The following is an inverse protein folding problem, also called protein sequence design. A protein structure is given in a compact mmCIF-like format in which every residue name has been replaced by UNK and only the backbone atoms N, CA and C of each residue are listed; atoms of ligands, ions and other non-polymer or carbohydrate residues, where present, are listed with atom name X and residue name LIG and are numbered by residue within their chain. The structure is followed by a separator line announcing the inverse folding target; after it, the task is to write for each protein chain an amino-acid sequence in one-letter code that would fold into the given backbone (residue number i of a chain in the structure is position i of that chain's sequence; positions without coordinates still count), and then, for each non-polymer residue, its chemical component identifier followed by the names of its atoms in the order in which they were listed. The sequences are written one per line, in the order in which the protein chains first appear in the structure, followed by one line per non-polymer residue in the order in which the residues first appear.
data_IF_055473756240
#
_entry.id   IF_055473756240
#
_cell.length_a   1.000
_cell.length_b   1.000
_cell.length_c   1.000
_cell.angle_alpha   90.00
_cell.angle_beta   90.00
_cell.angle_gamma   90.00
#
_symmetry.space_group_name_H-M   'P 1'
#
loop_
_entity.id
_entity.type
_entity.pdbx_description
1 polymer ?
#
# COMPACT_ATOMS: atom_id res chain seq x y z
N UNK A 1 0.06 28.82 9.52
CA UNK A 1 -0.63 28.31 8.14
C UNK A 1 -1.72 28.03 9.34
N UNK A 2 -2.91 28.19 7.88
CA UNK A 2 -4.17 28.18 8.50
C UNK A 2 -4.91 27.18 8.44
N UNK A 3 -6.48 26.57 8.61
CA UNK A 3 -6.74 25.24 8.99
C UNK A 3 -7.09 24.99 7.22
N UNK A 4 -6.53 23.48 6.69
CA UNK A 4 -6.53 23.33 5.37
C UNK A 4 -8.02 22.63 4.96
N UNK A 5 -9.10 22.72 5.86
CA UNK A 5 -10.48 21.78 5.44
C UNK A 5 -11.18 22.75 5.05
N UNK A 6 -11.40 22.65 3.68
CA UNK A 6 -11.97 22.98 2.58
C UNK A 6 -13.85 22.04 3.03
N UNK A 7 -14.77 22.86 3.39
CA UNK A 7 -15.73 22.11 3.59
C UNK A 7 -16.61 21.81 2.04
N UNK A 8 -16.21 22.28 0.95
CA UNK A 8 -16.37 22.07 -0.48
C UNK A 8 -15.75 20.68 -1.13
N UNK A 9 -15.07 19.88 -0.50
CA UNK A 9 -13.98 18.46 -0.79
C UNK A 9 -14.96 17.61 -0.53
N UNK A 10 -15.58 16.83 -1.89
CA UNK A 10 -15.92 15.83 -1.64
C UNK A 10 -15.10 14.38 -1.66
N UNK A 11 -14.59 14.42 -0.43
CA UNK A 11 -13.10 13.64 -0.40
C UNK A 11 -13.54 12.18 -1.21
N UNK A 12 -14.92 11.34 -1.27
CA UNK A 12 -15.37 9.97 -1.35
C UNK A 12 -14.79 10.18 -3.32
N UNK A 13 -14.77 10.88 -4.03
CA UNK A 13 -14.50 11.03 -5.38
C UNK A 13 -13.61 11.98 -5.81
N UNK A 14 -13.22 12.42 -4.56
CA UNK A 14 -11.94 13.82 -5.18
C UNK A 14 -12.44 14.90 -6.11
N UNK A 15 -13.75 15.36 -5.64
CA UNK A 15 -14.32 15.92 -6.74
C UNK A 15 -14.69 17.57 -5.86
N UNK A 16 -14.27 18.34 -6.59
CA UNK A 16 -14.59 20.05 -6.08
C UNK A 16 -15.52 20.57 -6.69
N UNK A 17 -16.64 21.29 -6.11
CA UNK A 17 -17.33 22.33 -6.83
C UNK A 17 -16.75 24.03 -6.87
N UNK A 18 -15.67 23.91 -6.18
CA UNK A 18 -15.08 25.38 -6.66
C UNK A 18 -13.47 25.51 -7.31
N UNK A 19 -13.22 26.05 -8.28
CA UNK A 19 -12.18 25.94 -8.85
C UNK A 19 -10.59 26.56 -8.34
N UNK A 20 -10.81 27.32 -7.22
CA UNK A 20 -9.73 28.06 -6.23
C UNK A 20 -9.20 26.88 -5.42
N UNK A 21 -10.58 25.94 -4.93
CA UNK A 21 -9.98 25.39 -3.86
C UNK A 21 -9.55 24.07 -4.48
N UNK A 22 -9.68 23.39 -6.09
CA UNK A 22 -9.32 22.89 -6.63
C UNK A 22 -7.87 23.23 -7.14
N UNK A 23 -7.01 24.13 -7.81
CA UNK A 23 -6.16 24.99 -7.97
C UNK A 23 -4.97 24.52 -6.26
N UNK A 24 -5.59 24.90 -5.29
CA UNK A 24 -4.95 24.46 -4.11
C UNK A 24 -4.77 23.28 -3.88
N UNK A 25 -5.53 22.24 -3.97
CA UNK A 25 -5.31 20.51 -3.43
C UNK A 25 -4.71 20.34 -4.53
N UNK A 26 -3.98 20.94 -5.94
CA UNK A 26 -3.07 20.37 -7.20
C UNK A 26 -1.62 20.68 -6.39
N UNK A 27 -2.06 21.99 -5.85
CA UNK A 27 -0.47 22.28 -5.58
C UNK A 27 0.14 22.18 -4.05
N UNK A 28 -1.21 21.69 -3.12
CA UNK A 28 -0.74 21.19 -1.99
C UNK A 28 -0.44 19.83 -2.40
N UNK A 29 -0.68 18.57 -3.18
CA UNK A 29 -0.44 17.29 -3.99
C UNK A 29 0.44 17.51 -4.47
N UNK A 30 0.89 18.36 -5.26
CA UNK A 30 2.42 18.50 -5.92
C UNK A 30 3.42 19.19 -4.96
N UNK A 31 3.47 19.55 -4.08
CA UNK A 31 4.40 20.39 -3.11
C UNK A 31 4.83 18.96 -2.24
N UNK A 32 3.64 18.43 -1.34
CA UNK A 32 3.11 17.53 -0.46
C UNK A 32 4.31 16.12 -0.93
N UNK A 33 4.27 15.98 -1.96
CA UNK A 33 4.51 14.56 -3.22
C UNK A 33 6.31 15.26 -3.07
N UNK A 34 6.66 16.25 -3.71
CA UNK A 34 7.68 17.07 -3.72
C UNK A 34 8.82 16.61 -2.27
N UNK A 35 8.01 16.90 -0.67
CA UNK A 35 8.59 17.02 0.33
C UNK A 35 8.66 15.11 0.18
N UNK A 36 7.63 14.64 0.00
CA UNK A 36 7.98 12.99 0.55
C UNK A 36 8.62 12.65 0.08
N UNK A 37 8.88 12.67 -1.28
CA UNK A 37 10.06 11.89 -2.30
C UNK A 37 11.21 12.18 -1.15
N UNK A 38 11.56 14.07 -1.08
CA UNK A 38 12.90 14.29 -0.75
C UNK A 38 13.60 13.84 0.67
N UNK A 39 12.33 13.76 1.56
CA UNK A 39 12.94 13.48 2.68
C UNK A 39 12.98 12.05 3.24
N UNK A 40 11.80 11.05 2.38
CA UNK A 40 12.12 9.47 1.97
C UNK A 40 13.15 9.09 1.11
N UNK A 41 13.86 10.15 0.44
CA UNK A 41 15.13 9.47 -0.53
C UNK A 41 16.28 8.84 0.49
N UNK A 42 16.76 9.71 2.09
CA UNK A 42 17.24 9.00 2.82
C UNK A 42 17.24 7.82 3.28
N UNK A 43 16.19 7.40 2.93
CA UNK A 43 15.47 5.62 3.65
C UNK A 43 15.35 4.86 2.03
N UNK A 44 15.63 5.10 0.90
CA UNK A 44 15.86 3.97 -0.01
C UNK A 44 14.64 2.95 -0.47
N UNK A 45 13.79 2.45 0.57
CA UNK A 45 13.21 0.96 0.06
C UNK A 45 12.39 1.69 -0.17
N UNK A 46 11.31 3.22 0.50
CA UNK A 46 9.95 3.63 0.63
C UNK A 46 10.16 4.51 -1.02
N UNK A 47 11.16 4.43 -1.62
CA UNK A 47 11.08 5.89 -2.12
C UNK A 47 10.24 4.91 -4.40
N UNK A 48 11.00 3.41 -3.83
CA UNK A 48 10.56 2.62 -5.21
C UNK A 48 9.21 2.78 -5.30
N UNK A 49 8.15 2.66 -3.84
CA UNK A 49 7.08 2.43 -3.80
C UNK A 49 5.76 3.61 -3.73
N UNK A 50 6.86 5.14 -3.57
CA UNK A 50 6.62 6.36 -4.30
C UNK A 50 6.42 6.61 -5.46
N UNK A 51 7.36 6.19 -6.06
CA UNK A 51 7.82 6.38 -7.52
C UNK A 51 7.08 6.00 -8.42
N UNK A 52 6.55 4.04 -7.91
CA UNK A 52 5.09 3.71 -8.87
C UNK A 52 4.02 4.60 -8.79
N UNK A 53 3.71 5.21 -8.40
CA UNK A 53 2.57 5.98 -8.48
C UNK A 53 2.40 7.49 -8.88
N UNK A 54 4.07 7.72 -9.29
CA UNK A 54 3.46 9.51 -10.35
C UNK A 54 4.17 8.67 -11.29
N UNK A 55 3.02 9.12 -12.48
CA UNK A 55 3.39 8.58 -13.91
C UNK A 55 2.78 10.17 -14.20
N UNK A 56 3.79 11.23 -14.26
CA UNK A 56 3.80 12.34 -15.14
C UNK A 56 5.09 13.21 -15.21
N UNK A 57 6.39 12.34 -15.29
CA UNK A 57 7.87 13.24 -15.59
C UNK A 57 8.85 12.53 -15.84
N UNK A 58 9.31 12.12 -16.63
CA UNK A 58 11.06 11.23 -16.60
C UNK A 58 10.75 9.87 -16.81
N UNK A 59 11.28 9.20 -18.15
CA UNK A 59 11.43 7.88 -18.90
C UNK A 59 11.57 6.77 -17.81
N UNK A 60 10.60 5.89 -17.91
CA UNK A 60 10.38 4.94 -17.22
C UNK A 60 9.61 4.35 -16.25
N UNK A 61 8.79 3.68 -16.71
CA UNK A 61 7.20 3.69 -15.49
C UNK A 61 7.69 2.33 -14.52
N UNK A 62 7.46 3.15 -13.49
CA UNK A 62 8.07 2.48 -12.27
C UNK A 62 7.21 1.16 -11.52
N UNK A 63 5.89 1.24 -12.03
CA UNK A 63 5.03 0.21 -11.69
C UNK A 63 5.80 -1.20 -12.53
N UNK A 64 6.15 -0.83 -13.99
CA UNK A 64 6.66 -1.59 -15.03
C UNK A 64 7.99 -2.44 -14.23
N UNK A 65 8.78 -1.60 -13.58
CA UNK A 65 10.43 -2.12 -12.95
C UNK A 65 10.24 -3.09 -12.12
N UNK A 66 8.99 -2.63 -10.95
CA UNK A 66 9.02 -3.29 -9.76
C UNK A 66 8.17 -4.84 -10.40
N UNK A 67 7.30 -4.53 -10.98
CA UNK A 67 7.30 -5.86 -11.54
C UNK A 67 7.96 -6.60 -12.21
N UNK A 68 9.11 -5.93 -13.25
CA UNK A 68 9.89 -6.86 -14.26
C UNK A 68 10.56 -7.24 -13.05
N UNK A 69 11.70 -6.45 -12.47
CA UNK A 69 12.08 -7.05 -11.23
C UNK A 69 12.05 -8.15 -10.71
N UNK A 70 10.23 -8.14 -10.10
CA UNK A 70 9.99 -9.80 -9.57
C UNK A 70 9.84 -10.47 -10.29
N UNK A 71 9.44 -10.48 -11.51
CA UNK A 71 9.71 -11.54 -12.22
C UNK A 71 10.71 -11.75 -13.10
N UNK A 72 12.05 -11.08 -13.14
CA UNK A 72 13.05 -11.35 -13.89
C UNK A 72 13.43 -12.24 -12.81
N UNK A 73 13.65 -12.24 -11.62
CA UNK A 73 13.93 -12.86 -10.09
C UNK A 73 13.52 -14.49 -10.22
N UNK A 74 11.98 -14.32 -10.47
CA UNK A 74 10.93 -15.47 -10.69
C UNK A 74 11.47 -16.42 -11.85
N UNK A 75 11.64 -15.81 -13.15
CA UNK A 75 11.84 -16.04 -14.05
C UNK A 75 13.34 -16.93 -14.10
N UNK A 76 14.57 -15.92 -13.64
CA UNK A 76 15.64 -16.53 -13.45
C UNK A 76 16.12 -18.04 -12.33
N UNK A 77 15.19 -17.99 -11.11
CA UNK A 77 14.63 -19.38 -10.57
C UNK A 77 14.34 -20.32 -11.81
N UNK A 78 13.56 -20.21 -12.29
CA UNK A 78 12.77 -21.26 -12.87
C UNK A 78 13.45 -21.50 -14.13
N UNK A 79 14.20 -20.47 -14.51
CA UNK A 79 15.08 -21.15 -15.64
C UNK A 79 16.56 -21.73 -15.49
N UNK A 80 17.10 -21.52 -14.21
CA UNK A 80 17.91 -22.46 -13.52
C UNK A 80 17.13 -24.08 -13.18
N UNK A 81 15.98 -24.27 -13.61
CA UNK A 81 15.40 -25.55 -13.12
C UNK A 81 14.88 -25.90 -11.91
N UNK A 82 15.08 -24.39 -11.11
CA UNK A 82 14.24 -24.54 -9.40
C UNK A 82 12.98 -24.64 -9.96
N UNK A 83 12.71 -25.27 -9.04
CA UNK A 83 10.72 -25.71 -8.63
C UNK A 83 10.62 -24.29 -7.89
N UNK A 84 9.82 -23.25 -8.18
CA UNK A 84 9.11 -21.79 -7.80
C UNK A 84 7.72 -21.61 -7.42
N UNK A 85 7.69 -20.97 -6.34
CA UNK A 85 6.20 -21.10 -5.57
C UNK A 85 5.98 -19.20 -6.54
N UNK A 86 4.82 -18.96 -6.53
CA UNK A 86 4.58 -17.49 -6.40
C UNK A 86 3.51 -17.30 -6.18
N UNK A 87 3.15 -17.18 -4.84
CA UNK A 87 1.51 -16.71 -4.22
C UNK A 87 1.85 -14.80 -4.21
N UNK A 88 0.32 -14.77 -5.11
CA UNK A 88 -0.70 -13.59 -5.10
C UNK A 88 -1.47 -13.51 -3.64
N UNK A 89 -1.41 -11.85 -3.66
CA UNK A 89 -1.89 -11.80 -2.05
C UNK A 89 -2.56 -10.04 -2.26
N UNK A 90 -3.70 -10.13 -1.84
CA UNK A 90 -4.42 -8.65 -2.19
C UNK A 90 -5.20 -8.42 -0.61
N UNK A 91 -5.10 -7.25 -0.34
CA UNK A 91 -5.08 -6.44 0.63
C UNK A 91 -6.67 -6.36 0.79
N UNK A 92 -7.95 -6.64 1.89
CA UNK A 92 -9.06 -6.48 1.78
C UNK A 92 -9.67 -5.18 1.77
N UNK A 93 -10.19 -4.34 1.17
CA UNK A 93 -10.35 -2.64 1.23
C UNK A 93 -9.44 -2.17 2.30
N UNK A 94 -8.41 -1.80 0.85
CA UNK A 94 -7.02 -1.66 1.56
C UNK A 94 -7.31 -0.09 2.01
N UNK A 95 -7.66 0.84 1.15
CA UNK A 95 -7.99 1.98 0.96
C UNK A 95 -9.27 2.65 2.25
N UNK A 96 -10.24 1.62 2.51
CA UNK A 96 -10.76 1.87 3.13
C UNK A 96 -10.42 1.42 5.10
N UNK A 97 -10.18 0.81 5.15
CA UNK A 97 -9.34 0.01 6.23
C UNK A 97 -8.30 0.60 6.73
N UNK A 98 -7.13 1.50 6.24
CA UNK A 98 -6.28 2.36 7.07
C UNK A 98 -6.61 3.12 8.45
N UNK A 99 -6.32 2.47 8.95
CA UNK A 99 -6.37 3.15 10.75
C UNK A 99 -5.62 4.07 10.84
N UNK A 100 -6.23 5.64 10.95
CA UNK A 100 -6.02 6.72 11.01
C UNK A 100 -4.80 7.17 12.03
N UNK A 101 -4.74 6.73 13.17
CA UNK A 101 -3.94 5.95 14.20
C UNK A 101 -2.76 5.55 14.16
N UNK A 102 -2.22 4.69 13.24
CA UNK A 102 -1.24 3.67 13.13
C UNK A 102 -0.64 4.61 12.24
N UNK A 103 -1.58 5.19 11.10
CA UNK A 103 -0.76 5.82 10.20
C UNK A 103 0.09 6.97 10.47
N UNK A 104 -0.39 7.95 11.26
CA UNK A 104 -0.02 8.87 11.65
C UNK A 104 1.32 8.30 13.11
N UNK A 105 0.77 7.50 13.28
CA UNK A 105 2.01 6.62 14.70
C UNK A 105 3.31 6.59 13.44
N UNK A 106 2.92 6.13 12.67
CA UNK A 106 4.58 5.12 10.90
C UNK A 106 4.84 6.86 10.35
N UNK A 107 4.52 7.31 10.37
CA UNK A 107 4.63 8.75 10.23
C UNK A 107 5.64 9.51 10.49
N UNK A 108 5.22 9.78 12.01
CA UNK A 108 6.17 10.64 13.28
C UNK A 108 7.68 9.88 13.12
N UNK A 109 7.33 8.18 12.93
CA UNK A 109 9.09 7.54 12.78
C UNK A 109 9.56 7.71 11.71
N UNK A 110 9.02 8.29 10.91
CA UNK A 110 9.74 8.37 9.26
C UNK A 110 10.02 10.06 8.94
N UNK A 111 9.28 10.79 8.91
CA UNK A 111 9.37 12.24 8.89
C UNK A 111 9.51 12.80 10.70
N UNK A 112 10.58 13.72 10.16
CA UNK A 112 11.09 14.36 11.23
C UNK A 112 10.31 15.98 11.12
N UNK A 113 10.25 16.91 12.15
CA UNK A 113 9.16 18.11 12.32
C UNK A 113 9.20 19.23 11.59
N UNK A 114 7.66 19.37 10.82
CA UNK A 114 7.91 19.74 9.68
C UNK A 114 6.34 20.26 9.25
N UNK A 115 5.61 20.89 8.54
CA UNK A 115 4.61 21.42 7.86
C UNK A 115 3.95 19.64 7.42
N UNK A 116 4.72 18.45 6.70
CA UNK A 116 4.00 17.57 6.07
C UNK A 116 3.32 16.52 7.61
N UNK A 117 4.00 16.09 8.14
CA UNK A 117 3.10 14.96 9.55
C UNK A 117 1.61 16.35 9.94
N UNK A 118 1.38 17.97 9.53
CA UNK A 118 0.80 18.70 10.63
C UNK A 118 -0.37 18.45 9.19
N UNK A 119 0.32 18.81 8.04
CA UNK A 119 -0.81 18.46 6.77
C UNK A 119 -1.63 17.06 6.71
N UNK A 120 -0.51 16.18 6.71
CA UNK A 120 -1.45 14.90 6.99
C UNK A 120 -2.44 14.74 8.44
N UNK A 121 -1.64 15.56 9.33
CA UNK A 121 -2.94 15.13 10.27
C UNK A 121 -4.37 16.28 10.09
N UNK A 122 -3.79 17.44 9.62
CA UNK A 122 -5.16 18.32 9.40
C UNK A 122 -6.21 17.56 8.01
N UNK A 123 -5.59 16.55 7.11
CA UNK A 123 -6.06 15.95 6.09
C UNK A 123 -6.68 14.97 6.89
N UNK A 124 -6.46 14.32 7.76
CA UNK A 124 -7.39 13.22 8.70
C UNK A 124 -8.32 13.42 9.38
N UNK A 125 -7.85 14.71 9.97
CA UNK A 125 -8.91 15.09 11.09
C UNK A 125 -9.94 15.68 11.36
N UNK A 126 -11.20 15.44 11.34
CA UNK A 126 -12.24 16.03 11.13
C UNK A 126 -13.15 15.84 10.15
N UNK A 127 -12.84 14.26 9.45
CA UNK A 127 -13.51 13.68 8.47
C UNK A 127 -14.27 13.22 9.38
N UNK A 128 -16.39 13.06 8.39
CA UNK A 128 -17.31 12.82 8.71
C UNK A 128 -17.99 11.76 8.13
N UNK A 129 -18.67 10.86 8.28
CA UNK A 129 -19.56 10.55 6.77
C UNK A 129 -21.03 10.24 7.27
N UNK A 130 -21.82 10.03 6.25
CA UNK A 130 -23.11 9.74 6.32
C UNK A 130 -23.85 8.58 4.95
N UNK A 131 -24.67 7.78 5.67
CA UNK A 131 -24.87 6.69 4.29
C UNK A 131 -26.45 7.28 3.85
N UNK A 132 -26.36 7.76 2.53
CA UNK A 132 -28.03 8.05 2.00
C UNK A 132 -28.33 7.22 1.22
N UNK A 133 -29.76 6.44 1.45
CA UNK A 133 -30.47 5.36 0.80
C UNK A 133 -31.75 5.75 0.61
N UNK A 134 -32.78 5.53 -0.74
CA UNK A 134 -33.55 6.45 -0.82
C UNK A 134 -34.15 7.76 -0.12
N UNK A 135 -33.59 8.76 -0.68
CA UNK A 135 -32.95 9.85 -0.57
C UNK A 135 -33.20 10.12 0.98
N UNK A 136 -33.57 9.00 2.41
CA UNK A 136 -32.80 9.16 3.37
C UNK A 136 -31.49 9.26 3.72
N UNK A 137 -31.10 10.24 4.75
CA UNK A 137 -29.99 10.22 5.39
C UNK A 137 -29.46 10.16 6.60
N UNK A 138 -28.23 9.10 7.13
CA UNK A 138 -28.15 8.90 8.35
C UNK A 138 -27.57 9.70 8.99
N UNK A 139 -27.27 10.13 10.52
CA UNK A 139 -26.69 10.94 11.17
C UNK A 139 -24.98 10.78 10.76
N UNK A 140 -24.71 11.96 10.71
CA UNK A 140 -23.04 11.92 10.64
C UNK A 140 -22.44 11.03 11.65
N UNK A 141 -21.14 10.52 11.69
CA UNK A 141 -20.17 9.89 12.27
C UNK A 141 -18.97 10.01 11.55
N UNK A 142 -17.97 10.28 12.36
CA UNK A 142 -16.43 10.25 12.75
C UNK A 142 -16.14 9.74 11.70
N UNK A 143 -14.89 9.48 11.07
CA UNK A 143 -14.44 8.64 9.97
C UNK A 143 -12.58 8.51 10.94
N UNK A 144 -12.84 7.35 11.53
CA UNK A 144 -11.57 7.00 11.85
C UNK A 144 -10.56 5.80 11.52
N UNK A 145 -11.30 5.19 9.98
CA UNK A 145 -10.36 4.27 8.92
C UNK A 145 -10.36 5.12 8.06
N UNK A 146 -9.25 4.75 6.73
CA UNK A 146 -9.13 4.63 5.70
C UNK A 146 -9.06 6.12 4.55
N UNK A 147 -8.40 5.82 3.50
CA UNK A 147 -7.70 7.26 3.12
C UNK A 147 -8.81 7.24 1.44
N UNK A 148 -8.97 8.75 0.86
CA UNK A 148 -9.77 8.96 0.45
C UNK A 148 -9.33 8.06 -1.50
N UNK A 149 -10.15 7.27 -1.82
CA UNK A 149 -9.67 6.39 -2.79
C UNK A 149 -9.54 7.24 -4.54
N UNK A 150 -8.81 7.50 -4.96
CA UNK A 150 -8.69 7.67 -6.33
C UNK A 150 -7.54 9.26 -6.23
N UNK A 151 -7.18 9.60 -4.33
CA UNK A 151 -6.54 10.68 -4.34
C UNK A 151 -4.98 10.65 -4.71
N UNK A 152 -4.19 11.52 -4.92
CA UNK A 152 -2.69 11.10 -4.89
C UNK A 152 -2.14 10.96 -3.21
N UNK A 153 -2.84 12.17 -2.34
CA UNK A 153 -2.32 11.70 -1.47
C UNK A 153 -2.82 10.61 -0.59
N UNK A 154 -4.12 10.25 -0.93
CA UNK A 154 -4.05 8.82 -0.42
C UNK A 154 -3.67 7.64 -1.04
N UNK A 155 -3.16 7.55 -1.61
CA UNK A 155 -2.24 5.93 -2.51
C UNK A 155 -1.02 6.52 -2.24
N UNK A 156 -0.64 7.80 -1.85
CA UNK A 156 1.14 7.86 -1.10
C UNK A 156 0.85 7.50 0.41
N UNK A 157 -0.10 8.10 0.96
CA UNK A 157 -0.46 7.72 2.59
C UNK A 157 -0.19 6.00 2.65
N UNK A 158 -1.45 5.30 1.52
CA UNK A 158 -0.82 4.06 1.28
C UNK A 158 0.14 3.29 1.86
N UNK A 159 0.92 3.95 0.67
CA UNK A 159 2.02 3.25 0.51
C UNK A 159 3.12 3.85 1.97
N UNK A 160 3.26 4.66 2.74
CA UNK A 160 3.62 4.43 3.65
C UNK A 160 3.34 3.91 4.64
N UNK A 161 1.98 3.64 4.56
CA UNK A 161 1.20 2.65 5.71
C UNK A 161 1.92 1.25 5.36
N UNK A 162 1.85 0.85 4.12
CA UNK A 162 2.44 -0.36 4.21
C UNK A 162 4.11 -0.64 3.79
N UNK A 163 4.70 0.61 3.84
CA UNK A 163 6.51 0.57 3.54
C UNK A 163 7.03 -0.13 4.27
N UNK A 164 6.88 -0.90 5.79
CA UNK A 164 7.65 -1.21 6.67
C UNK A 164 6.85 -2.85 7.09
N UNK A 165 6.11 -3.21 5.82
CA UNK A 165 5.87 -4.81 5.90
C UNK A 165 6.81 -5.59 5.60
N UNK A 166 8.13 -5.16 4.94
CA UNK A 166 9.42 -6.05 4.06
C UNK A 166 9.91 -6.10 5.07
N UNK A 167 10.20 -5.90 6.27
CA UNK A 167 10.84 -6.20 7.04
C UNK A 167 10.76 -7.19 7.63
N UNK A 168 12.12 -8.32 7.59
CA UNK A 168 12.26 -9.67 8.06
C UNK A 168 11.91 -10.45 6.71
N UNK A 169 11.53 -10.29 5.51
CA UNK A 169 10.61 -10.97 4.84
C UNK A 169 12.43 -11.52 4.09
N UNK A 170 12.33 -13.24 4.22
CA UNK A 170 13.23 -13.85 3.57
C UNK A 170 13.46 -13.73 1.75
N UNK A 171 11.76 -14.21 1.52
CA UNK A 171 11.84 -14.14 -0.08
C UNK A 171 10.95 -13.12 -0.70
N UNK A 172 11.50 -13.07 -2.15
CA UNK A 172 11.17 -12.06 -3.26
C UNK A 172 9.75 -11.74 -2.48
N UNK A 173 9.83 -10.09 -2.49
CA UNK A 173 8.75 -9.74 -2.06
C UNK A 173 8.33 -8.40 -3.11
N UNK A 174 6.89 -8.38 -3.78
CA UNK A 174 6.71 -7.44 -4.58
C UNK A 174 5.08 -6.51 -4.22
N UNK A 175 4.95 -5.27 -4.05
CA UNK A 175 3.90 -4.36 -3.57
C UNK A 175 3.67 -3.79 -4.89
N UNK A 176 2.19 -4.09 -4.75
CA UNK A 176 2.16 -2.53 -5.30
C UNK A 176 0.57 -2.32 -4.87
N UNK A 177 0.50 -1.22 -4.19
CA UNK A 177 -0.66 -1.02 -4.19
C UNK A 177 -1.55 -2.01 -2.94
N UNK A 178 -2.18 -2.52 -3.41
CA UNK A 178 -3.45 -3.71 -2.31
C UNK A 178 -2.60 -4.70 -2.77
N UNK A 179 -2.25 -4.84 -3.66
CA UNK A 179 -1.67 -6.00 -4.40
C UNK A 179 -0.08 -6.41 -4.01
N UNK A 180 0.03 -7.93 -3.53
CA UNK A 180 1.24 -8.00 -2.84
C UNK A 180 1.58 -9.54 -3.91
N UNK A 181 2.71 -9.66 -3.89
CA UNK A 181 3.40 -10.79 -4.41
C UNK A 181 4.62 -11.12 -3.43
N UNK A 182 4.42 -12.63 -3.83
CA UNK A 182 5.84 -13.59 -3.05
C UNK A 182 5.94 -14.53 -3.29
N UNK A 183 7.49 -14.64 -3.71
CA UNK A 183 8.12 -15.76 -4.62
C UNK A 183 9.52 -16.01 -4.00
N UNK A 184 9.78 -17.90 -3.81
CA UNK A 184 10.75 -18.30 -3.27
C UNK A 184 10.83 -19.35 -4.03
N UNK A 185 12.24 -20.18 -4.15
CA UNK A 185 12.43 -21.53 -4.83
C UNK A 185 12.05 -22.28 -3.13
N UNK A 186 11.44 -23.64 -3.86
CA UNK A 186 10.42 -24.34 -3.38
C UNK A 186 11.45 -25.92 -3.02
N UNK A 187 12.65 -26.48 -3.95
CA UNK A 187 13.02 -27.32 -4.19
C UNK A 187 13.72 -28.19 -2.89
N UNK A 188 13.72 -26.98 -1.43
CA UNK A 188 14.26 -27.61 -0.69
C UNK A 188 13.71 -28.08 0.76
N UNK A 189 12.44 -28.62 1.87
CA UNK A 189 12.06 -28.23 2.66
C UNK A 189 12.44 -26.43 3.14
N UNK A 190 13.23 -26.25 3.92
CA UNK A 190 13.71 -25.43 3.91
C UNK A 190 13.14 -23.56 3.58
N UNK A 191 13.34 -23.91 2.14
CA UNK A 191 12.58 -22.74 0.76
C UNK A 191 10.94 -22.60 1.15
N UNK A 192 10.37 -24.21 1.20
CA UNK A 192 8.74 -23.86 1.69
C UNK A 192 8.87 -23.17 2.86
N UNK A 193 9.12 -23.59 3.60
CA UNK A 193 9.02 -23.42 5.53
C UNK A 193 9.55 -21.97 5.04
N UNK A 194 10.69 -20.93 4.45
CA UNK A 194 10.58 -19.86 4.13
C UNK A 194 9.53 -18.83 4.04
N UNK A 195 9.13 -19.61 2.63
CA UNK A 195 7.85 -18.96 2.06
C UNK A 195 6.98 -18.99 3.32
N UNK A 196 6.48 -20.16 3.50
CA UNK A 196 4.98 -19.84 5.14
C UNK A 196 6.00 -18.91 6.21
N UNK A 197 6.86 -19.02 6.39
CA UNK A 197 7.13 -17.88 7.78
C UNK A 197 7.06 -16.60 7.21
N UNK A 198 7.73 -16.36 5.69
CA UNK A 198 6.61 -14.77 5.37
C UNK A 198 5.42 -14.56 5.34
N UNK A 199 5.09 -15.62 4.50
CA UNK A 199 3.34 -15.62 4.77
C UNK A 199 2.67 -14.97 6.08
N UNK A 200 3.09 -15.47 7.22
CA UNK A 200 2.88 -15.51 8.46
C UNK A 200 2.99 -14.24 9.28
N UNK A 201 4.74 -13.76 9.08
CA UNK A 201 4.94 -12.64 9.23
C UNK A 201 4.12 -11.51 8.28
N UNK A 202 3.55 -11.73 7.03
CA UNK A 202 2.82 -10.58 6.54
C UNK A 202 1.33 -10.75 7.05
N UNK A 203 0.95 -11.73 7.26
CA UNK A 203 -0.26 -11.88 8.04
C UNK A 203 -0.01 -11.17 9.85
N UNK A 204 0.86 -11.45 10.18
CA UNK A 204 0.87 -10.72 11.55
C UNK A 204 1.13 -9.18 11.43
N UNK A 205 1.65 -8.61 10.33
CA UNK A 205 1.87 -7.54 9.96
C UNK A 205 0.59 -6.96 9.89
N UNK A 206 -0.01 -7.51 8.86
CA UNK A 206 -2.16 -7.08 8.58
C UNK A 206 -2.36 -6.87 10.22
N UNK A 207 -2.45 -8.12 11.11
CA UNK A 207 -3.07 -7.81 12.25
C UNK A 207 -2.75 -6.22 13.21
N UNK A 208 -1.40 -6.40 13.26
CA UNK A 208 -1.03 -4.94 13.71
C UNK A 208 -1.66 -4.05 13.51
N UNK A 209 -1.59 -3.90 12.38
CA UNK A 209 -2.00 -2.92 10.67
C UNK A 209 -3.50 -3.21 10.99
N UNK A 210 -4.34 -3.52 11.90
CA UNK A 210 -5.50 -3.25 11.78
C UNK A 210 -6.07 -3.95 9.73
N UNK A 211 -5.42 -4.85 9.30
CA UNK A 211 -5.71 -5.24 7.87
C UNK A 211 -6.19 -6.59 7.86
N UNK A 212 -6.73 -6.78 6.58
CA UNK A 212 -6.68 -8.32 6.34
C UNK A 212 -6.27 -8.95 4.70
N UNK A 213 -5.75 -9.71 4.66
CA UNK A 213 -5.60 -10.33 3.15
C UNK A 213 -6.64 -10.62 2.50
N UNK A 214 -7.41 -10.93 1.69
CA UNK A 214 -8.25 -11.01 1.03
C UNK A 214 -8.45 -12.93 0.59
N UNK A 215 -9.04 -14.04 1.25
CA UNK A 215 -8.65 -15.11 1.05
C UNK A 215 -9.36 -15.61 -0.24
N UNK A 216 -10.00 -15.32 -0.68
CA UNK A 216 -10.94 -15.22 -2.07
C UNK A 216 -9.81 -15.22 -3.32
N UNK A 217 -9.02 -14.58 -2.91
CA UNK A 217 -7.98 -13.45 -4.31
C UNK A 217 -6.44 -14.41 -3.70
N UNK A 218 -6.58 -14.92 -2.65
CA UNK A 218 -5.40 -15.66 -2.53
C UNK A 218 -5.15 -16.86 -3.56
N UNK A 219 -4.07 -16.73 -4.60
CA UNK A 219 -3.40 -17.82 -5.33
C UNK A 219 -2.07 -18.29 -4.93
N UNK A 220 -2.01 -19.82 -5.65
CA UNK A 220 -0.31 -19.96 -5.56
C UNK A 220 -0.26 -20.36 -6.79
N UNK A 221 1.01 -19.75 -7.72
CA UNK A 221 1.40 -20.28 -8.97
C UNK A 221 2.75 -20.81 -8.56
N UNK A 222 3.15 -22.38 -9.44
CA UNK A 222 4.04 -23.46 -8.82
C UNK A 222 4.97 -23.33 -10.48
N UNK A 223 5.36 -22.75 -10.88
CA UNK A 223 5.96 -22.78 -11.75
C UNK A 223 7.58 -24.20 -11.76
N UNK A 224 8.07 -24.31 -13.11
CA UNK A 224 9.45 -25.22 -13.10
C UNK A 224 9.15 -26.17 -13.32
N UNK A 225 9.97 -27.44 -13.42
CA UNK A 225 9.96 -28.67 -13.77
C UNK A 225 9.85 -29.52 -12.20
N UNK A 226 8.88 -30.74 -12.16
CA UNK A 226 9.23 -31.64 -10.64
C UNK A 226 8.72 -30.55 -9.53
N UNK A 227 8.04 -29.71 -9.97
CA UNK A 227 7.46 -28.69 -8.43
C UNK A 227 6.15 -29.80 -7.93
N UNK A 228 6.57 -30.09 -6.63
CA UNK A 228 5.50 -30.48 -5.65
C UNK A 228 4.10 -30.47 -5.73
N UNK A 229 4.25 -28.70 -5.92
CA UNK A 229 2.70 -28.10 -5.74
C UNK A 229 2.26 -27.70 -4.45
N UNK A 230 3.04 -27.82 -3.47
CA UNK A 230 3.08 -27.74 -2.18
C UNK A 230 2.06 -26.18 -1.62
N UNK A 231 1.30 -26.29 -0.71
CA UNK A 231 0.28 -25.98 -0.50
C UNK A 231 0.68 -25.00 1.13
N UNK A 232 0.42 -23.54 0.65
CA UNK A 232 0.39 -22.77 1.95
C UNK A 232 -1.03 -22.26 2.78
N UNK A 233 -0.83 -21.77 3.74
CA UNK A 233 -1.89 -21.50 4.72
C UNK A 233 -1.70 -20.42 5.02
N UNK A 234 -3.06 -19.81 5.08
CA UNK A 234 -3.36 -18.34 5.15
C UNK A 234 -4.32 -18.20 5.79
N UNK A 235 -4.42 -17.47 6.79
CA UNK A 235 -5.36 -16.99 8.18
C UNK A 235 -5.51 -18.44 8.88
N UNK A 236 -4.67 -19.01 9.26
CA UNK A 236 -4.73 -20.76 10.12
C UNK A 236 -5.85 -21.56 9.21
N UNK A 237 -5.83 -21.56 8.27
CA UNK A 237 -6.63 -22.61 7.31
C UNK A 237 -5.74 -23.30 5.89
#
# INVERSE_FOLDING_TARGET
MGNFNHPDICRKNNIMWHKKSRKFLECVDDNFLLQMVEELTRRGAMLDLVITNQHGVTKGKPCLKNLVAFYDVATALVGKGRATNIIYLDLSRAFDTVPHGILISKEEKHVSEGWTPRWIRNWLDGCTQRVAVNGSMSKWKPVMTGTPQGSVPGQVLFNIFVGDTDSGIECTLSKFVNDTKLCGAVDTLEGRDAIQRDLDSLERLGHVNLMKFNQAKYKVLHPGHGNSRHKYRLGGK
#
